data_IF_190984257065
#
_entry.id   IF_190984257065
#
_cell.length_a   1.000
_cell.length_b   1.000
_cell.length_c   1.000
_cell.angle_alpha   90.00
_cell.angle_beta   90.00
_cell.angle_gamma   90.00
#
_symmetry.space_group_name_H-M   'P 1'
#
loop_
_entity.id
_entity.type
_entity.pdbx_description
1 polymer ?
#
# COMPACT_ATOMS: atom_id res chain seq x y z
N UNK A 1 3.78 12.71 -22.15
CA UNK A 1 3.18 12.47 -20.52
C UNK A 1 3.95 12.13 -19.99
N UNK A 2 4.40 12.44 -18.85
CA UNK A 2 5.47 12.85 -17.80
C UNK A 2 4.84 11.43 -16.62
N UNK A 3 5.49 10.72 -16.65
CA UNK A 3 5.09 9.43 -15.28
C UNK A 3 6.13 10.15 -14.66
N UNK A 4 5.81 10.95 -13.57
CA UNK A 4 6.71 11.24 -12.52
C UNK A 4 7.04 10.14 -11.87
N UNK A 5 8.35 9.89 -11.63
CA UNK A 5 9.00 8.52 -10.83
C UNK A 5 8.89 9.39 -9.06
N UNK A 6 7.98 8.38 -8.56
CA UNK A 6 7.75 9.05 -7.44
C UNK A 6 8.69 7.43 -6.62
N UNK A 7 10.26 8.37 -6.85
CA UNK A 7 11.24 7.57 -5.86
C UNK A 7 11.95 8.68 -5.68
N UNK A 8 11.63 9.71 -4.88
CA UNK A 8 12.54 10.53 -3.69
C UNK A 8 11.78 9.82 -2.45
N UNK A 9 12.77 9.99 -1.42
CA UNK A 9 12.59 9.37 -0.09
C UNK A 9 11.29 10.39 0.37
N UNK A 10 9.99 9.87 0.49
CA UNK A 10 9.38 10.47 1.18
C UNK A 10 9.44 11.49 2.61
N UNK A 11 9.68 13.20 2.40
CA UNK A 11 10.02 13.71 3.37
C UNK A 11 9.54 13.49 4.74
N UNK A 12 10.38 13.20 6.49
CA UNK A 12 10.00 12.75 7.03
C UNK A 12 8.96 13.47 7.15
N UNK A 13 7.69 12.38 7.58
CA UNK A 13 6.74 12.81 8.18
C UNK A 13 6.37 13.05 9.79
N UNK A 14 5.87 13.83 9.69
CA UNK A 14 5.54 14.73 11.08
C UNK A 14 4.85 13.80 12.11
N UNK A 15 6.07 13.47 12.91
CA UNK A 15 5.43 12.37 14.35
C UNK A 15 4.45 12.92 14.95
N UNK A 16 3.46 12.44 15.31
CA UNK A 16 2.59 12.14 16.53
C UNK A 16 2.46 11.25 17.21
N UNK A 17 2.90 11.91 18.62
CA UNK A 17 2.54 10.64 19.67
C UNK A 17 0.94 10.46 20.50
N UNK A 18 1.33 9.48 20.21
CA UNK A 18 -0.04 8.27 20.89
C UNK A 18 0.50 7.38 21.75
N UNK A 19 -0.96 7.40 22.62
CA UNK A 19 -0.79 6.10 23.63
C UNK A 19 -1.52 4.79 22.93
N UNK A 20 -1.36 3.94 22.67
CA UNK A 20 -2.03 2.45 22.67
C UNK A 20 -1.51 1.81 23.57
N UNK A 21 -3.08 0.97 23.67
CA UNK A 21 -3.05 -0.25 24.93
C UNK A 21 -3.33 -1.25 23.73
N UNK A 22 -2.12 -2.37 23.68
CA UNK A 22 -1.83 -3.82 22.77
C UNK A 22 -2.10 -4.79 24.16
N UNK A 23 -2.29 -5.90 23.51
CA UNK A 23 -2.15 -7.43 23.79
C UNK A 23 -0.76 -7.28 24.35
N UNK A 24 -0.28 -8.17 25.92
CA UNK A 24 0.59 -8.27 26.08
C UNK A 24 1.98 -9.58 25.26
N UNK A 25 1.35 -10.53 24.75
CA UNK A 25 1.63 -11.39 23.95
C UNK A 25 2.30 -10.61 22.27
N UNK A 26 1.18 -9.95 22.20
CA UNK A 26 1.67 -9.46 21.06
C UNK A 26 2.85 -8.28 20.88
N UNK A 27 2.65 -7.81 22.41
CA UNK A 27 4.08 -6.79 22.48
C UNK A 27 5.30 -7.79 22.35
N UNK A 28 4.82 -8.79 22.82
CA UNK A 28 6.47 -9.83 23.17
C UNK A 28 6.73 -10.37 22.18
N UNK A 29 5.81 -10.35 20.74
CA UNK A 29 6.17 -10.99 19.49
C UNK A 29 6.50 -9.86 18.81
N UNK A 30 6.28 -8.66 18.66
CA UNK A 30 6.80 -7.58 18.24
C UNK A 30 8.11 -7.35 18.77
N UNK A 31 8.38 -7.31 19.67
CA UNK A 31 9.65 -7.43 20.46
C UNK A 31 11.30 -8.24 19.61
N UNK A 32 10.58 -9.43 19.70
CA UNK A 32 11.52 -10.58 19.48
C UNK A 32 11.57 -10.04 17.81
N UNK A 33 10.43 -9.74 16.90
CA UNK A 33 11.17 -9.56 15.69
C UNK A 33 11.66 -8.17 15.15
N UNK A 34 11.10 -6.74 16.13
CA UNK A 34 11.35 -5.66 15.98
C UNK A 34 12.33 -5.32 16.82
N UNK A 35 13.11 -5.66 18.00
CA UNK A 35 13.91 -5.84 18.82
C UNK A 35 13.03 -4.44 19.58
N UNK A 36 13.91 -4.29 20.98
CA UNK A 36 13.34 -3.60 22.36
C UNK A 36 13.53 -1.79 21.12
N UNK A 37 13.48 -1.22 20.60
CA UNK A 37 13.87 -0.08 20.11
C UNK A 37 12.87 0.76 18.72
N UNK A 38 12.62 -0.96 18.22
CA UNK A 38 11.91 -0.82 17.04
C UNK A 38 10.49 -1.05 16.75
N UNK A 39 9.76 -1.09 18.25
CA UNK A 39 8.56 -0.96 18.48
C UNK A 39 7.53 -0.06 17.39
N UNK A 40 7.75 1.06 17.56
CA UNK A 40 7.34 2.30 17.23
C UNK A 40 7.33 2.18 15.56
N UNK A 41 8.03 1.76 15.14
CA UNK A 41 8.56 1.74 13.71
C UNK A 41 8.06 0.52 12.97
N UNK A 42 8.09 -0.62 13.90
CA UNK A 42 6.81 -1.92 13.14
C UNK A 42 5.99 -1.94 13.08
N UNK A 43 4.86 -1.27 14.43
CA UNK A 43 3.66 -1.09 14.43
C UNK A 43 2.79 0.17 13.07
N UNK A 44 4.23 1.56 13.12
CA UNK A 44 3.82 2.55 12.01
C UNK A 44 3.88 1.75 10.89
N UNK A 45 4.49 0.85 10.48
CA UNK A 45 4.57 0.31 8.85
C UNK A 45 3.55 -0.46 8.66
N UNK A 46 3.27 -1.54 10.07
CA UNK A 46 2.12 -2.46 9.95
C UNK A 46 0.33 -1.73 9.78
N UNK A 47 0.65 -0.91 10.23
CA UNK A 47 -0.60 0.03 10.70
C UNK A 47 -0.83 0.93 8.87
N UNK A 48 0.23 1.42 8.58
CA UNK A 48 0.28 2.19 7.44
C UNK A 48 -0.13 0.82 5.86
N UNK A 49 0.60 -0.11 6.38
CA UNK A 49 0.06 -1.24 5.23
C UNK A 49 -1.29 -1.73 5.30
N UNK A 50 -2.15 -1.97 7.02
CA UNK A 50 -3.23 -2.22 6.97
C UNK A 50 -4.37 -0.99 6.59
N UNK A 51 -4.01 0.34 6.60
CA UNK A 51 -4.70 1.32 6.04
C UNK A 51 -4.48 1.65 4.46
N UNK A 52 -3.47 1.46 3.98
CA UNK A 52 -3.60 1.06 2.16
C UNK A 52 -4.78 0.05 1.95
N UNK A 53 -4.36 -1.12 2.75
CA UNK A 53 -5.54 -2.25 2.27
C UNK A 53 -7.13 -1.84 2.41
N UNK A 54 -7.19 -1.00 3.50
CA UNK A 54 -8.57 -1.06 4.03
C UNK A 54 -9.16 0.17 2.67
N UNK A 55 -8.45 1.21 2.34
CA UNK A 55 -8.44 1.96 1.75
C UNK A 55 -8.79 1.65 0.03
N UNK A 56 -8.18 0.68 -0.25
CA UNK A 56 -8.11 -0.23 -1.79
C UNK A 56 -9.58 -0.87 -1.78
N UNK A 57 -9.78 -1.61 -0.27
CA UNK A 57 -10.92 -2.38 -0.39
C UNK A 57 -11.92 -1.44 -0.74
N UNK A 58 -12.22 -0.49 0.09
CA UNK A 58 -13.11 0.32 0.25
C UNK A 58 -13.35 1.10 -1.00
N UNK A 59 -12.32 1.59 -2.28
CA UNK A 59 -12.37 2.04 -3.27
C UNK A 59 -12.73 1.03 -4.28
N UNK A 60 -12.56 -0.48 -4.01
CA UNK A 60 -13.26 -1.62 -5.12
C UNK A 60 -14.63 -1.91 -4.73
N UNK A 61 -15.07 -1.63 -3.46
CA UNK A 61 -16.58 -1.54 -3.16
C UNK A 61 -17.25 -0.52 -3.56
N UNK A 62 -16.73 0.81 -3.59
CA UNK A 62 -17.59 2.29 -4.21
C UNK A 62 -17.68 1.97 -5.73
N UNK A 63 -16.82 1.34 -6.06
CA UNK A 63 -16.91 1.20 -7.79
C UNK A 63 -17.30 -0.37 -8.66
N UNK A 64 -17.70 -1.14 -7.67
CA UNK A 64 -18.17 -2.13 -7.73
C UNK A 64 -19.40 -1.83 -9.27
N UNK A 65 -19.25 -2.19 -10.33
CA UNK A 65 -20.01 -1.84 -11.06
C UNK A 65 -19.53 -1.01 -12.32
N UNK A 66 -18.44 -0.35 -11.74
CA UNK A 66 -18.53 0.64 -12.65
C UNK A 66 -17.93 0.68 -14.00
N UNK A 67 -17.73 -0.74 -14.31
CA UNK A 67 -17.47 -1.03 -15.51
C UNK A 67 -18.11 -2.16 -16.21
N UNK A 68 -19.06 -2.06 -17.06
CA UNK A 68 -19.96 -2.53 -17.71
C UNK A 68 -19.10 -4.40 -18.02
N UNK A 69 -20.14 -5.25 -18.02
CA UNK A 69 -19.68 -6.77 -18.82
C UNK A 69 -18.97 -6.71 -19.60
N UNK A 70 -19.40 -5.81 -20.95
CA UNK A 70 -19.37 -5.46 -22.26
C UNK A 70 -17.69 -4.97 -22.52
N UNK A 71 -17.50 -4.15 -21.48
CA UNK A 71 -15.77 -2.86 -21.49
C UNK A 71 -15.25 -4.10 -21.04
N UNK A 72 -15.54 -5.19 -20.36
CA UNK A 72 -13.96 -5.46 -19.46
C UNK A 72 -13.49 -6.37 -20.24
N UNK A 73 -11.69 -5.78 -20.29
CA UNK A 73 -10.79 -6.46 -21.04
C UNK A 73 -10.52 -7.69 -20.56
N UNK A 74 -10.29 -8.96 -20.99
CA UNK A 74 -9.50 -9.79 -21.24
C UNK A 74 -8.51 -10.05 -20.49
N UNK A 75 -7.92 -10.86 -19.88
CA UNK A 75 -6.82 -10.75 -19.24
C UNK A 75 -5.79 -10.51 -20.30
N UNK A 76 -5.45 -11.07 -21.29
CA UNK A 76 -4.73 -11.44 -22.44
C UNK A 76 -4.13 -9.94 -22.81
N UNK A 77 -5.55 -8.79 -22.85
CA UNK A 77 -5.97 -7.63 -23.12
C UNK A 77 -4.96 -6.68 -22.50
N UNK A 78 -5.29 -6.95 -20.70
CA UNK A 78 -4.14 -6.09 -19.66
C UNK A 78 -3.28 -6.29 -19.81
N UNK A 79 -2.39 -7.77 -20.02
CA UNK A 79 -1.10 -7.99 -20.44
C UNK A 79 -0.68 -7.22 -21.50
N UNK A 80 -1.25 -7.20 -22.86
CA UNK A 80 -0.71 -6.72 -23.42
C UNK A 80 -0.57 -4.95 -23.36
N UNK A 81 -1.75 -4.36 -22.50
CA UNK A 81 -1.65 -2.94 -22.33
C UNK A 81 -0.54 -2.99 -20.72
N UNK A 82 -0.31 -3.87 -20.60
CA UNK A 82 0.96 -3.58 -19.22
C UNK A 82 2.18 -3.56 -19.96
N UNK A 83 2.25 -3.88 -21.01
CA UNK A 83 3.18 -4.31 -21.62
C UNK A 83 3.68 -3.21 -22.56
N UNK A 84 2.67 -2.82 -23.22
CA UNK A 84 2.93 -1.55 -24.35
C UNK A 84 3.13 -0.82 -23.16
N UNK A 85 2.78 -0.21 -22.44
CA UNK A 85 2.99 1.05 -21.19
C UNK A 85 4.69 0.74 -20.65
N UNK A 86 5.25 -0.15 -20.54
CA UNK A 86 6.61 -0.68 -19.73
C UNK A 86 7.04 -0.41 -21.17
N UNK A 87 7.31 -0.34 -21.91
CA UNK A 87 7.69 -0.33 -23.12
C UNK A 87 7.98 1.33 -23.73
N UNK A 88 6.96 2.09 -23.38
CA UNK A 88 7.00 3.76 -23.63
C UNK A 88 8.02 4.24 -22.64
N UNK A 89 8.66 3.99 -21.34
CA UNK A 89 8.79 4.13 -20.46
C UNK A 89 10.81 4.09 -20.29
N UNK A 90 11.03 3.20 -21.52
CA UNK A 90 12.46 2.88 -21.82
C UNK A 90 13.57 3.34 -22.79
N UNK A 91 12.62 4.61 -23.25
CA UNK A 91 13.50 5.22 -23.90
C UNK A 91 14.16 6.87 -23.41
#
# INVERSE_FOLDING_TARGET
MHIEKHTGPAAPAKLARTNVTLPEDLLREVDRLAGPRGRSGYVAEAVALRVKRDRLARALRETAGAVPPSERATPSEIAARVEALRSEETD
#
